data_IF_981432396999
#
_entry.id   IF_981432396999
#
_cell.length_a   1.000
_cell.length_b   1.000
_cell.length_c   1.000
_cell.angle_alpha   90.00
_cell.angle_beta   90.00
_cell.angle_gamma   90.00
#
_symmetry.space_group_name_H-M   'P 1'
#
loop_
_entity.id
_entity.type
_entity.pdbx_description
1 polymer ?
#
# COMPACT_ATOMS: atom_id res chain seq x y z
N UNK A 1 -6.48 -14.90 -22.78
CA UNK A 1 -6.52 -14.31 -21.23
C UNK A 1 -5.82 -13.30 -20.84
N UNK A 2 -5.85 -12.27 -20.51
CA UNK A 2 -5.08 -10.88 -20.23
C UNK A 2 -4.97 -11.28 -18.99
N UNK A 3 -4.17 -11.28 -18.18
CA UNK A 3 -4.17 -11.05 -17.00
C UNK A 3 -4.51 -9.85 -16.13
N UNK A 4 -4.21 -8.45 -17.10
CA UNK A 4 -4.26 -7.29 -16.55
C UNK A 4 -5.79 -6.48 -16.76
N UNK A 5 -6.90 -7.89 -17.01
CA UNK A 5 -7.70 -7.16 -16.82
C UNK A 5 -8.55 -6.97 -15.45
N UNK A 6 -9.11 -5.43 -15.62
CA UNK A 6 -9.27 -5.19 -13.98
C UNK A 6 -10.47 -5.32 -13.48
N UNK A 7 -11.42 -5.05 -14.20
CA UNK A 7 -12.73 -4.78 -14.08
C UNK A 7 -12.98 -5.63 -14.12
N UNK A 8 -13.97 -6.48 -13.00
CA UNK A 8 -14.27 -7.58 -12.20
C UNK A 8 -15.33 -8.11 -13.28
N UNK A 9 -16.58 -7.57 -13.86
CA UNK A 9 -17.04 -7.86 -15.09
C UNK A 9 -16.51 -8.30 -16.44
N UNK A 10 -15.36 -7.94 -16.77
CA UNK A 10 -14.87 -8.27 -17.88
C UNK A 10 -13.59 -10.16 -17.16
N UNK A 11 -13.32 -9.72 -16.41
CA UNK A 11 -12.65 -11.14 -15.74
C UNK A 11 -13.25 -12.39 -16.24
N UNK A 12 -12.64 -13.51 -16.66
CA UNK A 12 -13.49 -14.71 -17.40
C UNK A 12 -13.11 -15.10 -16.48
N UNK A 13 -14.54 -16.40 -15.97
CA UNK A 13 -14.40 -17.31 -15.04
C UNK A 13 -13.92 -18.39 -14.76
N UNK A 14 -13.45 -18.55 -15.88
CA UNK A 14 -11.87 -19.47 -15.77
C UNK A 14 -10.42 -19.14 -15.70
N UNK A 15 -10.57 -18.06 -15.54
CA UNK A 15 -8.89 -17.03 -15.10
C UNK A 15 -8.06 -17.68 -13.77
N UNK A 16 -7.49 -18.17 -14.23
CA UNK A 16 -6.47 -18.73 -12.98
C UNK A 16 -6.33 -18.19 -11.79
N UNK A 17 -5.90 -16.98 -12.08
CA UNK A 17 -5.35 -15.69 -11.87
C UNK A 17 -6.16 -14.72 -10.71
N UNK A 18 -7.79 -15.06 -11.09
CA UNK A 18 -9.04 -14.35 -10.38
C UNK A 18 -8.74 -13.90 -8.88
N UNK A 19 -8.17 -14.92 -7.76
CA UNK A 19 -7.82 -14.97 -6.59
C UNK A 19 -6.42 -14.22 -6.30
N UNK A 20 -5.15 -14.20 -7.29
CA UNK A 20 -4.38 -13.81 -6.59
C UNK A 20 -4.13 -12.46 -6.70
N UNK A 21 -3.77 -11.71 -5.63
CA UNK A 21 -3.20 -9.90 -5.73
C UNK A 21 -2.42 -9.40 -6.12
N UNK A 22 -1.36 -10.66 -6.23
CA UNK A 22 -0.30 -9.84 -6.96
C UNK A 22 -0.24 -9.82 -8.39
N UNK A 23 -1.19 -10.03 -9.12
CA UNK A 23 -1.60 -9.65 -11.10
C UNK A 23 -1.98 -8.17 -10.79
N UNK A 24 -2.10 -6.84 -9.85
CA UNK A 24 -2.26 -5.73 -9.83
C UNK A 24 -4.11 -5.60 -10.19
N UNK A 25 -5.15 -6.59 -10.50
CA UNK A 25 -6.31 -6.56 -10.91
C UNK A 25 -7.20 -5.11 -9.65
N UNK A 26 -6.67 -4.00 -9.37
CA UNK A 26 -7.50 -3.15 -9.24
C UNK A 26 -8.32 -2.01 -10.08
N UNK A 27 -9.84 -2.39 -9.95
CA UNK A 27 -10.58 -1.28 -10.62
C UNK A 27 -10.54 -0.30 -10.02
N UNK A 28 -10.05 1.29 -10.24
CA UNK A 28 -10.33 2.07 -9.22
C UNK A 28 -11.51 2.73 -9.01
N UNK A 29 -12.65 2.69 -8.38
CA UNK A 29 -13.86 3.35 -7.98
C UNK A 29 -13.50 4.98 -7.36
N UNK A 30 -14.95 5.88 -7.67
CA UNK A 30 -14.68 6.89 -8.12
C UNK A 30 -15.02 7.15 -6.24
N UNK A 31 -15.43 6.66 -5.25
CA UNK A 31 -15.62 6.47 -3.28
C UNK A 31 -14.48 5.90 -3.12
N UNK A 32 -13.21 4.98 -3.97
CA UNK A 32 -12.53 4.98 -3.03
C UNK A 32 -11.43 5.69 -2.31
N UNK A 33 -10.53 5.42 -1.32
CA UNK A 33 -9.98 6.29 -0.31
C UNK A 33 -8.84 6.90 -1.03
N UNK A 34 -8.70 8.39 -0.59
CA UNK A 34 -7.91 9.12 -1.27
C UNK A 34 -7.36 9.91 0.05
N UNK A 35 -6.16 10.14 0.27
CA UNK A 35 -4.98 10.63 0.89
C UNK A 35 -4.94 12.22 0.86
N UNK A 36 -5.53 13.09 1.78
CA UNK A 36 -5.38 13.96 1.76
C UNK A 36 -3.69 14.68 1.86
N UNK A 37 -3.82 15.26 0.82
CA UNK A 37 -2.19 15.54 0.86
C UNK A 37 -1.50 16.93 1.41
N UNK A 38 -3.02 17.39 2.25
CA UNK A 38 -1.89 18.41 3.16
C UNK A 38 -1.09 17.73 4.50
N UNK A 39 -1.23 16.76 4.14
CA UNK A 39 -0.41 15.91 5.91
C UNK A 39 0.52 15.19 4.99
N UNK A 40 0.70 14.94 3.90
CA UNK A 40 2.30 14.76 3.25
C UNK A 40 3.07 15.06 3.57
N UNK A 41 4.63 14.36 4.10
CA UNK A 41 5.61 15.12 4.67
C UNK A 41 5.21 15.68 5.66
N UNK A 42 4.27 15.97 6.43
CA UNK A 42 3.81 16.93 7.79
C UNK A 42 4.04 16.08 8.85
N UNK A 43 5.16 16.64 9.73
CA UNK A 43 5.38 16.27 11.36
C UNK A 43 4.54 17.00 12.43
N UNK A 44 2.64 17.82 11.81
CA UNK A 44 2.09 18.58 13.19
C UNK A 44 1.70 17.10 13.49
N UNK A 45 1.22 17.38 15.09
CA UNK A 45 0.13 16.94 15.66
C UNK A 45 -1.03 16.00 14.34
N UNK A 46 -1.57 16.81 13.67
CA UNK A 46 -2.71 17.04 13.01
C UNK A 46 -2.37 15.72 11.91
N UNK A 47 -1.19 15.92 11.74
CA UNK A 47 -0.80 15.13 10.76
C UNK A 47 -0.71 13.88 11.08
N UNK A 48 0.20 13.31 12.38
CA UNK A 48 0.25 12.55 13.10
C UNK A 48 -1.45 11.38 13.74
N UNK A 49 -2.06 12.10 13.76
CA UNK A 49 -3.74 11.80 14.00
C UNK A 49 -4.15 11.23 12.73
N UNK A 50 -4.16 12.18 11.92
CA UNK A 50 -4.78 11.62 10.44
C UNK A 50 -3.99 10.04 9.78
N UNK A 51 -2.75 10.56 9.96
CA UNK A 51 -1.95 8.98 9.26
C UNK A 51 -2.01 7.79 10.73
N UNK A 52 -2.66 7.71 11.64
CA UNK A 52 -2.64 6.79 12.60
C UNK A 52 -4.27 6.00 12.55
N UNK A 53 -5.41 7.36 11.49
CA UNK A 53 -6.26 7.13 10.90
C UNK A 53 -6.82 6.25 9.87
N UNK A 54 -5.34 6.45 9.14
CA UNK A 54 -5.00 5.61 8.24
C UNK A 54 -4.68 3.92 8.45
N UNK A 55 -3.91 4.00 9.47
CA UNK A 55 -3.18 2.85 9.59
C UNK A 55 -4.49 1.97 10.43
N UNK A 56 -5.35 2.41 11.22
CA UNK A 56 -6.71 1.90 11.86
C UNK A 56 -7.03 1.11 10.58
N UNK A 57 -7.41 1.47 9.34
CA UNK A 57 -7.91 0.98 7.97
C UNK A 57 -7.13 -0.05 7.47
N UNK A 58 -6.10 -0.46 7.66
CA UNK A 58 -4.95 -1.21 7.25
C UNK A 58 -4.98 -2.47 7.75
N UNK A 59 -5.81 -3.22 7.67
CA UNK A 59 -6.07 -4.78 8.36
C UNK A 59 -6.06 -5.97 7.50
N UNK A 60 -6.04 -6.93 7.79
CA UNK A 60 -5.86 -8.41 7.32
C UNK A 60 -6.81 -8.26 5.73
N UNK A 61 -7.71 -7.40 5.95
CA UNK A 61 -8.51 -7.70 4.37
C UNK A 61 -8.10 -6.52 3.04
N UNK A 62 -7.50 -5.70 3.38
CA UNK A 62 -6.55 -4.79 2.60
C UNK A 62 -5.15 -5.60 2.11
N UNK A 63 -4.63 -6.26 2.99
CA UNK A 63 -3.00 -6.89 2.83
C UNK A 63 -2.92 -7.41 1.67
N UNK A 64 -2.17 -6.66 0.85
CA UNK A 64 -1.62 -7.72 -0.34
C UNK A 64 -0.58 -8.60 0.04
N UNK A 65 0.26 -8.56 1.37
CA UNK A 65 0.89 -9.60 1.78
C UNK A 65 1.36 -9.10 2.88
N UNK A 66 1.87 -10.12 3.65
CA UNK A 66 2.46 -9.81 4.98
C UNK A 66 4.26 -9.74 4.26
N UNK A 67 5.08 -9.13 6.19
CA UNK A 67 6.08 -8.94 5.79
C UNK A 67 7.17 -10.02 5.94
N UNK A 68 8.00 -10.49 5.49
CA UNK A 68 9.30 -11.16 5.78
C UNK A 68 9.48 -10.96 6.87
N UNK A 69 10.41 -11.57 7.56
CA UNK A 69 11.05 -11.49 8.86
C UNK A 69 11.98 -9.62 8.92
N UNK A 70 11.73 -9.19 9.62
CA UNK A 70 12.12 -7.72 9.73
C UNK A 70 10.97 -6.60 8.79
N UNK A 71 10.63 -6.99 7.64
CA UNK A 71 10.03 -6.16 6.86
C UNK A 71 8.93 -5.91 7.28
N UNK A 72 8.22 -4.73 6.81
CA UNK A 72 6.56 -4.22 6.69
C UNK A 72 5.56 -4.84 5.49
N UNK A 73 4.39 -5.09 6.36
CA UNK A 73 3.41 -5.54 5.56
C UNK A 73 2.67 -4.78 4.64
N UNK A 74 2.43 -4.58 3.74
CA UNK A 74 2.12 -3.83 2.29
C UNK A 74 0.50 -3.81 1.98
N UNK A 75 -0.02 -2.69 1.81
CA UNK A 75 -1.91 -2.71 2.21
C UNK A 75 -2.26 -1.51 0.64
N UNK A 76 -3.49 -2.13 0.30
CA UNK A 76 -4.17 -1.14 -0.78
C UNK A 76 -5.09 -0.65 -0.01
N UNK A 77 -4.79 0.11 0.22
CA UNK A 77 -6.30 1.18 0.48
C UNK A 77 -6.78 2.20 -0.51
N UNK A 78 -7.35 1.97 -0.96
CA UNK A 78 -8.14 2.69 -2.58
C UNK A 78 -6.81 3.46 -3.22
N UNK A 79 -6.64 4.05 -3.51
CA UNK A 79 -6.01 4.75 -4.12
C UNK A 79 -4.22 4.76 -3.83
N UNK A 80 -4.17 4.20 -2.59
CA UNK A 80 -2.58 4.33 -1.99
C UNK A 80 -2.31 2.97 -1.58
N UNK A 81 -0.81 2.81 -1.70
CA UNK A 81 -0.29 1.88 -1.01
C UNK A 81 0.89 2.26 0.14
N UNK A 82 0.34 1.48 1.56
CA UNK A 82 0.71 1.55 2.53
C UNK A 82 1.90 0.50 3.03
N UNK A 83 2.86 1.01 3.56
CA UNK A 83 4.06 0.17 3.72
C UNK A 83 4.15 0.13 5.37
N UNK A 84 3.72 -0.70 6.37
CA UNK A 84 3.74 -0.76 7.98
C UNK A 84 3.95 -1.69 8.31
N UNK A 85 4.56 -1.70 9.53
CA UNK A 85 4.76 -2.69 10.87
C UNK A 85 3.65 -3.19 11.98
N UNK A 86 2.44 -2.05 11.68
CA UNK A 86 1.90 -1.72 12.86
C UNK A 86 1.06 -2.61 13.19
N UNK A 87 1.14 -3.98 12.73
CA UNK A 87 -0.02 -5.16 12.95
C UNK A 87 1.39 -6.18 13.45
N UNK A 88 2.45 -5.89 13.68
CA UNK A 88 3.63 -6.75 14.00
C UNK A 88 4.24 -6.34 15.73
N UNK A 89 4.61 -7.69 16.45
CA UNK A 89 4.13 -7.63 17.56
C UNK A 89 5.55 -6.69 18.03
N UNK A 90 5.70 -5.16 18.86
CA UNK A 90 6.56 -4.43 19.69
C UNK A 90 7.69 -5.18 20.29
N UNK A 91 7.93 -6.69 20.67
CA UNK A 91 8.93 -7.37 21.28
C UNK A 91 9.48 -8.21 20.36
N UNK A 92 9.53 -8.46 18.83
CA UNK A 92 10.12 -9.23 17.85
C UNK A 92 11.15 -7.93 17.13
N UNK A 93 11.98 -8.11 17.07
CA UNK A 93 13.09 -7.97 16.43
C UNK A 93 13.51 -6.18 16.80
N UNK A 94 14.79 -5.60 16.85
CA UNK A 94 15.08 -3.92 16.78
C UNK A 94 13.90 -3.18 16.16
N UNK A 95 13.35 -2.20 15.73
CA UNK A 95 12.45 -1.56 14.93
C UNK A 95 13.73 -1.39 13.28
N UNK A 96 12.75 -2.00 13.17
CA UNK A 96 13.23 -3.07 11.50
C UNK A 96 14.34 -1.55 10.93
N UNK A 97 15.88 -1.82 10.03
CA UNK A 97 16.03 -0.40 9.51
C UNK A 97 15.34 0.83 9.29
N UNK A 98 14.41 1.69 9.73
CA UNK A 98 13.58 2.26 8.93
C UNK A 98 14.07 2.78 7.55
N UNK A 99 13.69 2.22 6.40
CA UNK A 99 14.07 3.00 5.18
C UNK A 99 12.71 3.71 5.01
N UNK A 100 13.69 5.43 5.76
CA UNK A 100 13.05 6.27 5.32
C UNK A 100 13.55 6.80 4.03
N UNK A 101 13.21 6.23 2.91
CA UNK A 101 14.22 6.39 1.90
C UNK A 101 13.24 7.61 1.03
N UNK A 102 13.41 9.07 1.84
CA UNK A 102 13.14 10.24 0.43
C UNK A 102 13.60 10.23 -0.81
N UNK A 103 13.34 9.33 -1.48
CA UNK A 103 13.98 9.59 -2.68
C UNK A 103 13.14 10.35 -3.68
N UNK A 104 13.00 11.21 -3.31
CA UNK A 104 12.03 12.21 -4.77
C UNK A 104 12.78 13.67 -4.48
N UNK A 105 13.04 13.94 -6.00
CA UNK A 105 13.11 15.50 -6.75
C UNK A 105 12.70 15.28 -8.37
N UNK A 106 12.51 14.34 -8.21
CA UNK A 106 13.24 13.21 -9.06
C UNK A 106 12.99 12.02 -8.66
N UNK A 107 12.26 10.69 -9.29
CA UNK A 107 12.55 9.55 -8.58
C UNK A 107 13.78 8.89 -8.66
N UNK A 108 14.75 9.48 -8.31
CA UNK A 108 15.94 9.76 -8.49
C UNK A 108 16.14 10.88 -9.83
N UNK A 109 15.47 10.09 -11.15
CA UNK A 109 14.49 11.27 -11.33
C UNK A 109 13.81 10.27 -12.81
N UNK A 110 13.22 9.22 -11.86
CA UNK A 110 12.20 8.15 -12.80
C UNK A 110 13.42 6.87 -13.12
N UNK A 111 14.01 6.45 -12.02
CA UNK A 111 14.99 5.50 -11.89
C UNK A 111 16.65 5.97 -12.92
N UNK A 112 16.24 6.07 -14.40
CA UNK A 112 16.67 6.82 -15.45
C UNK A 112 16.16 7.89 -16.11
N UNK A 113 14.85 7.00 -16.83
CA UNK A 113 13.73 7.93 -16.92
C UNK A 113 12.75 6.16 -17.46
N UNK A 114 12.10 5.52 -16.44
CA UNK A 114 11.07 4.71 -16.61
C UNK A 114 10.85 3.64 -14.97
#
# INVERSE_FOLDING_TARGET
MNPYVSNPDDIPPNDQYADLPFYGRYFPRQDDFRVDLQYANSLSSDAMQYWASVLERCDESVRLYPAFEGGRDVFALGAVVVKSSHLHNSGQSPPAERDYSYADANEVQAIAIA
#
